data_IF_197240724117
#
_entry.id   IF_197240724117
#
_cell.length_a   1.000
_cell.length_b   1.000
_cell.length_c   1.000
_cell.angle_alpha   90.00
_cell.angle_beta   90.00
_cell.angle_gamma   90.00
#
_symmetry.space_group_name_H-M   'P 1'
#
loop_
_entity.id
_entity.type
_entity.pdbx_description
1 polymer ?
#
# COMPACT_ATOMS: atom_id res chain seq x y z
N UNK A 1 -36.01 0.05 -8.23
CA UNK A 1 -35.61 1.42 -8.99
C UNK A 1 -34.93 1.18 -10.41
N UNK A 2 -35.29 2.36 -11.08
CA UNK A 2 -35.01 2.60 -12.43
C UNK A 2 -33.50 2.53 -12.54
N UNK A 3 -32.52 1.51 -12.94
CA UNK A 3 -31.28 1.79 -13.17
C UNK A 3 -31.06 2.71 -14.81
N UNK A 4 -30.55 4.21 -14.23
CA UNK A 4 -30.24 4.83 -15.18
C UNK A 4 -29.10 4.44 -16.47
N UNK A 5 -28.86 3.84 -17.13
CA UNK A 5 -28.40 3.78 -18.05
C UNK A 5 -27.35 4.87 -18.60
N UNK A 6 -26.29 5.02 -17.43
CA UNK A 6 -25.61 6.46 -18.22
C UNK A 6 -24.47 5.90 -19.26
N UNK A 7 -24.71 7.44 -19.87
CA UNK A 7 -24.18 7.48 -21.33
C UNK A 7 -22.43 6.90 -21.48
N UNK A 8 -22.14 6.00 -21.85
CA UNK A 8 -20.95 5.01 -21.90
C UNK A 8 -19.62 6.67 -22.41
N UNK A 9 -20.05 7.71 -23.27
CA UNK A 9 -19.86 9.01 -23.02
C UNK A 9 -19.10 9.81 -21.76
N UNK A 10 -20.07 9.40 -20.74
CA UNK A 10 -20.07 10.27 -19.50
C UNK A 10 -19.34 9.15 -18.66
N UNK A 11 -18.98 7.88 -18.72
CA UNK A 11 -18.13 7.43 -18.45
C UNK A 11 -16.70 7.76 -18.56
N UNK A 12 -16.64 7.83 -20.16
CA UNK A 12 -15.31 8.37 -20.73
C UNK A 12 -15.02 9.75 -20.04
N UNK A 13 -15.88 10.83 -19.34
CA UNK A 13 -15.30 12.34 -19.43
C UNK A 13 -15.31 11.81 -17.93
N UNK A 14 -15.45 11.22 -16.94
CA UNK A 14 -15.78 11.43 -15.84
C UNK A 14 -14.49 10.69 -15.14
N UNK A 15 -13.53 10.16 -15.85
CA UNK A 15 -12.75 9.01 -15.30
C UNK A 15 -12.97 7.59 -14.95
N UNK A 16 -12.28 6.74 -14.23
CA UNK A 16 -12.47 5.47 -13.69
C UNK A 16 -14.09 6.01 -12.60
N UNK A 17 -15.13 5.00 -12.74
CA UNK A 17 -15.86 4.98 -11.80
C UNK A 17 -15.51 4.56 -10.58
N UNK A 18 -16.78 5.00 -9.44
CA UNK A 18 -16.27 5.19 -8.03
C UNK A 18 -16.06 3.35 -7.57
N UNK A 19 -16.90 2.60 -8.03
CA UNK A 19 -16.53 1.15 -8.02
C UNK A 19 -15.44 0.98 -8.09
N UNK A 20 -14.81 1.12 -9.34
CA UNK A 20 -13.31 0.66 -9.80
C UNK A 20 -11.97 1.13 -8.68
N UNK A 21 -12.11 2.46 -8.73
CA UNK A 21 -11.72 3.57 -7.18
C UNK A 21 -12.09 2.44 -6.23
N UNK A 22 -13.15 1.94 -5.32
CA UNK A 22 -13.14 1.19 -4.60
C UNK A 22 -12.31 -0.43 -4.41
N UNK A 23 -12.39 -0.74 -6.09
CA UNK A 23 -11.86 -1.79 -5.80
C UNK A 23 -10.56 -1.80 -5.93
N UNK A 24 -9.70 -0.93 -6.47
CA UNK A 24 -8.31 -0.53 -6.40
C UNK A 24 -8.12 -0.28 -5.31
N UNK A 25 -9.08 0.58 -4.20
CA UNK A 25 -8.25 0.96 -2.83
C UNK A 25 -8.44 -0.68 -1.93
N UNK A 26 -9.48 -1.60 -1.99
CA UNK A 26 -9.53 -3.13 -1.67
C UNK A 26 -8.18 -3.50 -2.06
N UNK A 27 -8.12 -3.59 -3.34
CA UNK A 27 -6.33 -4.30 -3.96
C UNK A 27 -5.07 -3.67 -3.05
N UNK A 28 -5.06 -2.54 -3.11
CA UNK A 28 -3.76 -2.22 -2.38
C UNK A 28 -3.88 -2.31 -0.55
N UNK A 29 -5.27 -2.38 -0.41
CA UNK A 29 -5.33 -2.71 1.29
C UNK A 29 -4.68 -4.19 1.45
N UNK A 30 -5.60 -5.21 0.48
CA UNK A 30 -4.51 -6.68 0.67
C UNK A 30 -3.33 -6.87 -0.18
N UNK A 31 -2.99 -5.96 -0.40
CA UNK A 31 -1.43 -5.73 -0.88
C UNK A 31 -0.32 -5.81 0.57
N UNK A 32 -1.02 -4.66 0.91
CA UNK A 32 -0.15 -4.34 2.09
C UNK A 32 -0.38 -4.95 3.30
N UNK A 33 -1.42 -6.03 3.39
CA UNK A 33 -1.13 -6.88 4.67
C UNK A 33 -0.42 -8.12 3.52
N UNK A 34 -0.16 -8.56 2.62
CA UNK A 34 0.72 -9.54 2.55
C UNK A 34 1.97 -8.96 2.14
N UNK A 35 2.76 -7.76 1.72
CA UNK A 35 3.55 -7.33 2.40
C UNK A 35 3.71 -7.16 3.55
N UNK A 36 3.14 -6.53 4.80
CA UNK A 36 3.28 -6.72 6.70
C UNK A 36 4.09 -8.45 6.45
N UNK A 37 3.24 -9.50 6.19
CA UNK A 37 3.56 -10.78 6.61
C UNK A 37 4.99 -11.54 5.59
N UNK A 38 4.97 -10.64 4.39
CA UNK A 38 6.14 -10.66 3.57
C UNK A 38 7.47 -10.31 4.44
N UNK A 39 7.41 -8.96 5.00
CA UNK A 39 8.38 -8.10 5.91
C UNK A 39 8.83 -8.80 6.90
N UNK A 40 7.52 -9.53 7.62
CA UNK A 40 7.84 -10.18 9.52
C UNK A 40 8.80 -11.50 8.77
N UNK A 41 8.26 -12.12 7.81
CA UNK A 41 8.80 -13.33 7.17
C UNK A 41 10.57 -12.99 7.17
N UNK A 42 11.02 -11.94 6.68
CA UNK A 42 12.36 -11.60 6.30
C UNK A 42 12.94 -11.55 7.95
N UNK A 43 12.32 -10.86 8.53
CA UNK A 43 12.86 -10.45 9.59
C UNK A 43 13.64 -12.08 10.30
N UNK A 44 12.50 -12.63 10.31
CA UNK A 44 12.68 -14.25 11.00
C UNK A 44 13.50 -14.85 10.39
N UNK A 45 13.64 -14.53 9.06
CA UNK A 45 14.81 -15.23 8.35
C UNK A 45 16.23 -14.93 8.57
N UNK A 46 16.41 -13.29 8.89
CA UNK A 46 17.46 -12.52 8.98
C UNK A 46 18.36 -12.77 10.54
N UNK A 47 17.35 -13.19 11.19
CA UNK A 47 17.67 -13.66 12.76
C UNK A 47 18.24 -15.09 12.93
N UNK A 48 17.42 -15.60 12.32
CA UNK A 48 17.73 -17.56 12.13
C UNK A 48 18.94 -17.55 11.02
N UNK A 49 19.73 -16.71 10.43
CA UNK A 49 20.83 -16.73 9.79
C UNK A 49 22.04 -15.91 10.46
N UNK A 50 22.16 -15.45 11.61
CA UNK A 50 22.75 -14.63 12.43
C UNK A 50 24.47 -15.09 12.67
N UNK A 51 25.25 -14.73 11.63
CA UNK A 51 27.09 -15.19 11.27
C UNK A 51 27.46 -14.34 12.56
N UNK A 52 28.45 -14.99 12.91
CA UNK A 52 29.50 -13.97 13.69
C UNK A 52 30.65 -13.54 13.47
N UNK A 53 30.00 -13.19 11.86
CA UNK A 53 30.65 -11.93 11.21
C UNK A 53 30.32 -10.77 11.71
N UNK A 54 31.48 -9.57 12.18
CA UNK A 54 30.79 -7.96 12.62
C UNK A 54 30.20 -7.15 11.72
N UNK A 55 30.67 -7.30 10.17
CA UNK A 55 29.75 -6.78 8.85
C UNK A 55 28.46 -7.43 8.88
N UNK A 56 28.79 -8.75 8.59
CA UNK A 56 27.13 -9.53 8.47
C UNK A 56 26.31 -8.79 9.91
N UNK A 57 26.91 -8.97 10.85
CA UNK A 57 26.20 -8.66 11.91
C UNK A 57 25.34 -7.28 11.97
N UNK A 58 26.07 -6.16 11.80
CA UNK A 58 25.96 -4.73 11.46
C UNK A 58 25.06 -4.64 10.47
N UNK A 59 24.73 -5.38 8.90
CA UNK A 59 24.19 -5.26 7.88
C UNK A 59 23.08 -6.03 8.34
N UNK A 60 22.49 -6.98 9.09
CA UNK A 60 21.77 -7.79 9.44
C UNK A 60 20.92 -6.54 9.99
N UNK A 61 21.56 -5.71 10.98
CA UNK A 61 20.80 -4.68 12.19
C UNK A 61 20.33 -4.05 11.32
N UNK A 62 21.26 -3.37 10.12
CA UNK A 62 20.28 -2.66 9.13
C UNK A 62 19.28 -2.61 9.03
N UNK A 63 19.04 -4.01 8.63
CA UNK A 63 17.89 -4.62 7.70
C UNK A 63 16.39 -5.20 8.55
N UNK A 64 17.09 -5.49 9.60
CA UNK A 64 16.21 -5.41 11.07
C UNK A 64 14.94 -3.91 11.11
N UNK A 65 15.85 -2.63 11.05
CA UNK A 65 15.41 -1.28 11.74
C UNK A 65 14.60 -0.90 10.34
N UNK A 66 15.30 -1.46 9.15
CA UNK A 66 14.12 -0.90 7.80
C UNK A 66 12.98 -1.50 7.84
N UNK A 67 13.36 -2.87 8.90
CA UNK A 67 11.71 -3.67 8.41
C UNK A 67 10.98 -3.24 9.47
N UNK A 68 11.19 -2.90 10.55
CA UNK A 68 10.27 -2.07 11.82
C UNK A 68 9.76 -0.81 10.94
N UNK A 69 10.39 -0.13 9.96
CA UNK A 69 10.23 1.69 9.63
C UNK A 69 9.27 1.02 8.70
N UNK A 70 9.22 0.08 7.61
CA UNK A 70 8.24 -0.66 6.73
C UNK A 70 7.24 -0.98 7.50
N UNK A 71 6.87 -1.84 8.58
CA UNK A 71 5.99 -2.33 9.26
C UNK A 71 4.67 -0.57 9.61
N UNK A 72 5.29 0.14 10.26
CA UNK A 72 4.81 1.69 10.68
C UNK A 72 4.26 1.92 9.52
N UNK A 73 5.17 2.19 8.23
CA UNK A 73 4.65 3.29 6.76
C UNK A 73 3.47 2.21 6.27
N UNK A 74 3.61 1.01 6.69
CA UNK A 74 2.27 0.29 5.79
C UNK A 74 1.04 0.26 7.03
N UNK A 75 1.41 0.32 8.37
CA UNK A 75 -0.03 1.05 9.09
C UNK A 75 -0.58 2.09 8.47
N UNK A 76 0.29 3.54 8.28
CA UNK A 76 -0.21 4.44 8.13
C UNK A 76 -0.49 4.51 6.95
N UNK A 77 -0.28 3.79 5.94
CA UNK A 77 -0.77 3.50 4.40
C UNK A 77 -2.16 3.07 4.67
N UNK A 78 -2.53 1.70 5.33
CA UNK A 78 -3.56 1.24 5.45
C UNK A 78 -4.75 1.94 5.76
N UNK A 79 -4.12 2.55 6.92
CA UNK A 79 -5.58 3.72 7.97
C UNK A 79 -5.63 4.66 6.54
N UNK A 80 -4.63 5.30 5.72
CA UNK A 80 -5.23 6.47 4.74
C UNK A 80 -6.08 6.09 3.83
N UNK A 81 -5.93 4.53 3.61
CA UNK A 81 -6.79 4.01 2.83
C UNK A 81 -8.10 3.38 3.41
N UNK A 82 -8.26 3.09 4.44
CA UNK A 82 -9.13 2.97 5.32
C UNK A 82 -9.97 4.63 5.68
N UNK A 83 -9.50 5.26 5.67
CA UNK A 83 -10.36 6.75 5.89
C UNK A 83 -10.56 7.01 4.43
N UNK A 84 -10.09 7.11 3.35
CA UNK A 84 -10.15 7.51 2.32
C UNK A 84 -11.53 6.80 1.72
N UNK A 85 -11.76 5.26 1.57
CA UNK A 85 -13.20 4.34 1.77
C UNK A 85 -13.72 4.95 2.66
N UNK A 86 -13.50 5.61 4.01
CA UNK A 86 -15.39 5.85 4.60
C UNK A 86 -15.35 7.46 4.50
N UNK A 87 -14.41 8.11 3.07
CA UNK A 87 -15.13 9.11 2.65
C UNK A 87 -16.14 8.96 1.59
N UNK A 88 -15.90 7.71 0.81
CA UNK A 88 -16.43 7.42 -0.39
C UNK A 88 -17.82 6.74 0.21
N UNK A 89 -18.44 6.08 1.90
CA UNK A 89 -19.51 5.74 2.15
C UNK A 89 -20.35 7.11 2.19
N UNK A 90 -19.59 8.05 2.76
CA UNK A 90 -19.97 9.56 3.26
C UNK A 90 -20.54 10.38 1.59
N UNK A 91 -19.70 10.12 0.59
CA UNK A 91 -20.13 10.61 -0.33
C UNK A 91 -21.36 9.53 -1.12
N UNK A 92 -21.37 8.76 -1.04
CA UNK A 92 -22.43 7.66 -1.53
C UNK A 92 -23.88 7.79 -0.89
N UNK A 93 -23.72 8.54 0.28
CA UNK A 93 -24.93 8.24 0.99
C UNK A 93 -25.41 10.25 1.23
N UNK A 94 -24.78 11.00 -0.26
CA UNK A 94 -24.65 12.10 -0.23
C UNK A 94 -24.58 13.26 0.46
N UNK A 95 -23.64 13.29 1.57
CA UNK A 95 -23.63 14.16 2.57
C UNK A 95 -23.20 15.63 2.05
N UNK A 96 -23.42 16.32 2.51
CA UNK A 96 -22.91 18.06 1.84
C UNK A 96 -21.68 18.15 2.00
N UNK A 97 -21.11 18.80 1.36
CA UNK A 97 -19.66 18.96 1.52
C UNK A 97 -18.59 18.25 0.70
N UNK A 98 -18.77 17.33 0.15
CA UNK A 98 -17.90 16.25 -0.43
C UNK A 98 -18.23 16.19 -1.55
N UNK A 99 -16.90 16.60 -2.92
CA UNK A 99 -17.15 16.69 -3.97
C UNK A 99 -16.54 15.30 -4.71
N UNK A 100 -16.84 14.99 -5.77
CA UNK A 100 -16.52 13.76 -6.00
C UNK A 100 -14.83 13.55 -6.97
N UNK A 101 -14.60 15.23 -6.99
CA UNK A 101 -13.23 15.62 -7.45
C UNK A 101 -12.35 15.47 -6.54
N UNK A 102 -12.79 15.99 -4.96
CA UNK A 102 -11.68 15.89 -4.00
C UNK A 102 -11.89 14.33 -3.61
N UNK A 103 -12.27 13.60 -3.86
CA UNK A 103 -12.38 12.51 -3.87
C UNK A 103 -11.39 12.08 -4.52
N UNK A 104 -11.49 11.77 -6.15
CA UNK A 104 -10.74 11.47 -6.98
C UNK A 104 -9.11 11.84 -7.03
N UNK A 105 -9.31 13.38 -6.62
CA UNK A 105 -7.98 14.10 -6.36
C UNK A 105 -6.91 12.87 -4.48
N UNK A 106 -7.62 12.65 -3.99
CA UNK A 106 -6.85 12.39 -2.92
C UNK A 106 -7.11 10.80 -3.06
N UNK A 107 -7.47 9.77 -3.62
CA UNK A 107 -7.36 8.43 -4.47
C UNK A 107 -5.79 8.35 -5.65
N UNK A 108 -5.67 9.61 -6.45
CA UNK A 108 -4.72 9.83 -7.05
C UNK A 108 -3.48 9.90 -6.47
N UNK A 109 -3.16 10.89 -5.02
CA UNK A 109 -2.80 10.86 -4.53
C UNK A 109 -1.85 9.54 -3.20
N UNK A 110 -2.74 8.61 -2.88
CA UNK A 110 -2.83 7.38 -2.79
C UNK A 110 -2.09 6.48 -3.40
N UNK A 111 -2.38 6.66 -4.77
CA UNK A 111 -2.04 6.02 -5.94
C UNK A 111 -0.73 6.19 -6.02
N UNK A 112 0.07 7.24 -6.00
CA UNK A 112 1.41 7.68 -6.05
C UNK A 112 1.91 7.31 -4.83
N UNK A 113 1.42 7.36 -3.77
CA UNK A 113 2.22 6.42 -2.57
C UNK A 113 2.36 5.82 -2.60
N UNK A 114 1.40 4.38 -2.86
CA UNK A 114 1.52 2.97 -3.16
C UNK A 114 2.36 2.61 -4.16
N UNK A 115 2.62 3.57 -5.42
CA UNK A 115 3.38 3.14 -6.10
C UNK A 115 5.06 3.14 -5.34
N UNK A 116 5.42 4.45 -4.83
CA UNK A 116 6.43 5.01 -4.56
C UNK A 116 6.87 3.36 -3.21
N UNK A 117 5.80 3.51 -2.57
CA UNK A 117 6.18 2.30 -1.63
C UNK A 117 6.71 0.88 -2.08
N UNK A 118 5.71 0.74 -3.04
CA UNK A 118 5.97 -0.86 -3.71
C UNK A 118 7.65 -0.68 -4.31
N UNK A 119 8.05 0.29 -5.05
CA UNK A 119 9.43 0.22 -5.47
C UNK A 119 9.77 -0.05 -4.57
N UNK A 120 9.84 0.81 -3.10
CA UNK A 120 11.00 0.63 -2.08
C UNK A 120 11.28 -0.48 -1.35
N UNK A 121 9.78 -1.27 -1.32
CA UNK A 121 9.82 -2.43 -0.76
C UNK A 121 10.64 -3.54 -1.61
N UNK A 122 10.48 -3.08 -2.83
CA UNK A 122 11.12 -3.76 -3.86
C UNK A 122 12.26 -4.20 -3.68
N UNK A 123 12.82 -2.80 -3.73
CA UNK A 123 14.52 -2.32 -3.21
C UNK A 123 14.75 -3.31 -2.32
N UNK A 124 14.04 -2.92 -0.94
CA UNK A 124 14.40 -3.92 0.02
C UNK A 124 14.36 -5.34 0.42
N UNK A 125 13.40 -6.05 -0.55
CA UNK A 125 13.96 -7.74 -1.54
C UNK A 125 14.72 -8.00 -1.36
N UNK A 126 15.42 -7.00 -2.39
CA UNK A 126 16.62 -7.30 -3.32
C UNK A 126 17.60 -7.45 -2.36
N UNK A 127 17.77 -6.39 -1.30
CA UNK A 127 19.18 -6.01 -0.35
C UNK A 127 18.76 -7.49 0.82
N UNK A 128 17.61 -8.06 0.78
CA UNK A 128 17.34 -9.03 1.93
C UNK A 128 17.92 -9.97 1.17
N UNK A 129 17.72 -10.63 -0.13
CA UNK A 129 18.18 -11.31 -0.61
C UNK A 129 19.78 -11.69 -1.11
N UNK A 130 20.56 -10.49 -1.17
CA UNK A 130 21.66 -10.37 -1.31
C UNK A 130 22.22 -10.51 -0.32
N UNK A 131 21.71 -9.78 1.17
CA UNK A 131 22.45 -10.73 2.20
C UNK A 131 22.53 -11.92 2.31
N UNK A 132 21.56 -12.68 1.99
CA UNK A 132 21.09 -14.20 2.77
C UNK A 132 21.93 -15.11 1.05
N UNK A 133 22.46 -14.94 0.42
CA UNK A 133 23.46 -15.01 -0.94
C UNK A 133 24.83 -14.92 -0.05
N UNK A 134 25.42 -14.12 0.28
CA UNK A 134 26.47 -14.07 0.70
C UNK A 134 26.72 -14.12 2.08
N UNK A 135 25.58 -14.98 3.20
CA UNK A 135 25.99 -15.25 4.02
C UNK A 135 26.37 -16.96 4.02
#
# INVERSE_FOLDING_TARGET
MKTKTLNPKTELLLGAGLDVLHFESKEWLSNIAFYKDEAKFFADLIEKRKTKDAAQTAYGQILENLDTVHSELFDYLANDIEEHERLLSRLEMGENGLADADYREKHGQLKQRMEDFTNNFRHFKMMVFDYMKNL
#
